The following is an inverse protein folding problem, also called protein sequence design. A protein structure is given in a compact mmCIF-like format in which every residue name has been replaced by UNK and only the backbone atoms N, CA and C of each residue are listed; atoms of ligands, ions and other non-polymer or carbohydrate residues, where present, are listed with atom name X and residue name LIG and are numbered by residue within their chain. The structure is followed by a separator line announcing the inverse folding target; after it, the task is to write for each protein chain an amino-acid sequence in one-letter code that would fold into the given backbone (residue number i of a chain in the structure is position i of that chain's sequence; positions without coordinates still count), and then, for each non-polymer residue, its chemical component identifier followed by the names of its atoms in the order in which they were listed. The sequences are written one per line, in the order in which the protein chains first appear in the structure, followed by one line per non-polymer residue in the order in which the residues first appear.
data_IF_087865247399
#
_entry.id   IF_087865247399
#
_cell.length_a   1.000
_cell.length_b   1.000
_cell.length_c   1.000
_cell.angle_alpha   90.00
_cell.angle_beta   90.00
_cell.angle_gamma   90.00
#
_symmetry.space_group_name_H-M   'P 1'
#
loop_
_entity.id
_entity.type
_entity.pdbx_description
1 polymer ?
#
# COMPACT_ATOMS: atom_id res chain seq x y z
N UNK A 1 -35.65 16.42 -14.03
CA UNK A 1 -35.91 15.46 -13.52
C UNK A 1 -37.10 14.97 -12.96
N UNK A 2 -38.09 14.95 -13.81
CA UNK A 2 -38.96 14.02 -13.32
C UNK A 2 -39.73 13.57 -12.12
N UNK A 3 -38.80 12.53 -12.23
CA UNK A 3 -38.33 11.51 -10.95
C UNK A 3 -37.48 11.63 -9.89
N UNK A 4 -37.14 12.68 -9.80
CA UNK A 4 -36.30 12.83 -8.39
C UNK A 4 -35.73 12.26 -8.33
N UNK A 5 -34.81 11.20 -9.32
CA UNK A 5 -33.47 10.30 -9.31
C UNK A 5 -32.01 11.15 -9.36
N UNK A 6 -31.77 12.26 -8.84
CA UNK A 6 -30.93 13.21 -8.64
C UNK A 6 -31.01 14.29 -7.37
N UNK A 7 -31.25 13.08 -6.26
CA UNK A 7 -31.67 14.02 -4.90
C UNK A 7 -30.20 14.90 -4.41
N UNK A 8 -29.17 14.65 -4.76
CA UNK A 8 -28.04 15.16 -4.55
C UNK A 8 -27.41 16.37 -5.24
N UNK A 9 -28.26 16.25 -6.91
CA UNK A 9 -27.77 17.44 -7.50
C UNK A 9 -27.26 16.80 -8.91
N UNK A 10 -26.62 17.75 -10.20
CA UNK A 10 -26.46 16.98 -11.58
C UNK A 10 -25.03 17.01 -11.33
N UNK A 11 -24.07 16.07 -11.88
CA UNK A 11 -22.75 16.44 -12.19
C UNK A 11 -22.11 17.02 -13.66
N UNK A 12 -20.71 17.78 -13.17
CA UNK A 12 -20.36 18.30 -14.81
C UNK A 12 -20.88 17.85 -15.76
N UNK A 13 -21.21 18.39 -16.69
CA UNK A 13 -21.05 18.55 -18.10
C UNK A 13 -19.63 17.69 -18.54
N UNK A 14 -19.80 16.37 -19.08
CA UNK A 14 -18.73 15.63 -19.32
C UNK A 14 -17.93 14.36 -18.27
N UNK A 15 -18.96 14.78 -16.95
CA UNK A 15 -18.84 13.62 -16.13
C UNK A 15 -20.01 12.83 -15.60
N UNK A 16 -20.32 12.02 -16.10
CA UNK A 16 -21.58 11.36 -15.93
C UNK A 16 -21.42 10.09 -14.80
N UNK A 17 -20.70 9.95 -14.05
CA UNK A 17 -20.57 8.38 -13.53
C UNK A 17 -21.25 8.37 -12.29
N UNK A 18 -21.38 9.61 -11.20
CA UNK A 18 -22.26 9.89 -10.95
C UNK A 18 -23.64 10.48 -10.71
N UNK A 19 -24.13 10.54 -12.05
CA UNK A 19 -25.27 10.17 -12.38
C UNK A 19 -26.22 8.92 -12.27
N UNK A 20 -25.38 8.10 -13.51
CA UNK A 20 -25.55 6.78 -13.02
C UNK A 20 -25.45 5.97 -11.57
N UNK A 21 -24.54 6.40 -10.85
CA UNK A 21 -25.05 6.10 -9.57
C UNK A 21 -26.12 6.33 -8.51
N UNK A 22 -26.44 7.83 -8.94
CA UNK A 22 -27.44 8.56 -8.27
C UNK A 22 -29.12 7.49 -8.57
N UNK A 23 -28.94 7.36 -10.30
CA UNK A 23 -30.10 6.90 -11.02
C UNK A 23 -30.29 5.38 -10.37
N UNK A 24 -29.16 4.43 -10.39
CA UNK A 24 -29.52 3.63 -9.09
C UNK A 24 -29.90 3.16 -8.21
N UNK A 25 -29.01 4.23 -7.34
CA UNK A 25 -29.51 4.73 -5.38
C UNK A 25 -30.95 4.86 -5.85
N UNK A 26 -31.75 5.63 -6.83
CA UNK A 26 -33.18 5.62 -6.61
C UNK A 26 -34.09 4.36 -7.21
N UNK A 27 -33.60 3.82 -7.92
CA UNK A 27 -33.93 2.51 -8.47
C UNK A 27 -34.40 1.74 -7.25
N UNK A 28 -33.35 1.26 -6.26
CA UNK A 28 -33.68 0.47 -5.19
C UNK A 28 -34.70 0.99 -4.54
N UNK A 29 -35.26 -0.13 -3.58
CA UNK A 29 -36.00 -0.62 -2.84
C UNK A 29 -35.81 -0.15 -1.09
N UNK A 30 -36.74 0.02 -0.39
CA UNK A 30 -35.99 1.03 1.06
C UNK A 30 -34.67 -0.33 2.26
N UNK A 31 -35.22 -1.91 1.42
CA UNK A 31 -33.92 -2.51 2.22
C UNK A 31 -32.65 -2.93 0.74
N UNK A 32 -32.91 -2.45 -0.28
CA UNK A 32 -31.73 -2.75 -1.36
C UNK A 32 -30.52 -2.30 -1.58
N UNK A 33 -29.56 -2.88 -2.04
CA UNK A 33 -28.09 -3.02 -2.09
C UNK A 33 -27.66 -2.71 -3.14
N UNK A 34 -26.93 -2.18 -3.70
CA UNK A 34 -26.10 -2.00 -5.01
C UNK A 34 -24.68 -1.92 -4.48
N UNK A 35 -24.35 -3.23 -5.36
CA UNK A 35 -22.53 -3.16 -5.80
C UNK A 35 -22.57 -2.50 -7.20
N UNK A 36 -21.23 -1.35 -7.38
CA UNK A 36 -21.36 -0.80 -8.68
C UNK A 36 -19.85 -0.60 -9.26
N UNK A 37 -19.22 -0.83 -10.37
CA UNK A 37 -18.06 -0.44 -10.55
C UNK A 37 -17.80 0.61 -11.64
N UNK A 38 -16.65 1.45 -10.77
CA UNK A 38 -16.56 3.14 -10.68
C UNK A 38 -14.95 3.29 -10.97
N UNK A 39 -14.99 4.11 -11.99
CA UNK A 39 -13.05 4.75 -11.78
C UNK A 39 -12.62 5.58 -10.49
N UNK A 40 -11.79 5.34 -10.23
CA UNK A 40 -11.54 6.09 -9.03
C UNK A 40 -11.96 7.65 -9.05
N UNK A 41 -11.73 8.14 -10.31
CA UNK A 41 -12.28 9.93 -10.30
C UNK A 41 -13.45 10.19 -8.98
N UNK A 42 -14.46 9.14 -9.03
CA UNK A 42 -16.13 9.75 -8.36
C UNK A 42 -15.28 9.82 -7.15
N UNK A 43 -14.15 8.95 -5.85
CA UNK A 43 -14.04 9.56 -5.11
C UNK A 43 -13.18 10.62 -4.67
N UNK A 44 -12.75 11.62 -5.31
CA UNK A 44 -11.92 12.43 -4.74
C UNK A 44 -12.44 13.72 -6.00
N UNK A 45 -12.66 13.85 -7.05
CA UNK A 45 -13.01 14.99 -8.09
C UNK A 45 -13.98 15.45 -6.89
N UNK A 46 -13.50 16.90 -7.73
CA UNK A 46 -14.36 18.22 -6.44
C UNK A 46 -15.35 19.02 -7.12
N UNK A 47 -16.09 20.10 -6.70
CA UNK A 47 -17.04 20.82 -7.41
C UNK A 47 -18.46 20.06 -6.77
N UNK A 48 -19.40 19.62 -8.07
CA UNK A 48 -20.76 19.35 -8.06
C UNK A 48 -20.58 17.84 -7.51
N UNK A 49 -19.01 16.91 -7.95
CA UNK A 49 -19.44 16.02 -7.37
C UNK A 49 -19.19 15.47 -6.09
N UNK A 50 -18.20 16.55 -5.57
CA UNK A 50 -17.86 16.73 -4.25
C UNK A 50 -19.20 16.74 -3.55
N UNK A 51 -20.21 17.42 -3.60
CA UNK A 51 -21.29 17.84 -3.34
C UNK A 51 -22.38 16.51 -3.46
N UNK A 52 -22.21 15.66 -4.44
CA UNK A 52 -23.15 14.79 -4.61
C UNK A 52 -22.79 13.36 -3.74
N UNK A 53 -21.75 13.35 -3.21
CA UNK A 53 -20.44 12.76 -2.99
C UNK A 53 -21.13 12.73 -0.77
N UNK A 54 -20.76 14.16 -0.93
CA UNK A 54 -21.35 14.40 0.53
C UNK A 54 -22.74 14.00 0.88
N UNK A 55 -23.65 14.31 -0.11
CA UNK A 55 -25.13 13.86 0.26
C UNK A 55 -25.09 12.35 0.13
N UNK A 56 -24.29 11.58 -0.50
CA UNK A 56 -24.60 10.26 -0.39
C UNK A 56 -24.45 9.45 1.02
N UNK A 57 -22.95 10.30 1.46
CA UNK A 57 -22.39 9.77 3.35
C UNK A 57 -23.39 10.21 4.12
N UNK A 58 -23.98 11.67 4.06
CA UNK A 58 -24.69 11.94 4.88
C UNK A 58 -26.06 11.25 4.95
N UNK A 59 -26.89 10.98 4.37
CA UNK A 59 -28.10 9.82 4.11
C UNK A 59 -27.40 8.63 4.65
N UNK A 60 -26.28 8.03 4.61
CA UNK A 60 -25.58 7.05 5.64
C UNK A 60 -25.71 5.75 4.56
N UNK A 61 -25.62 6.37 2.92
CA UNK A 61 -25.93 5.22 2.41
C UNK A 61 -25.06 4.39 1.42
N UNK A 62 -23.62 4.73 1.92
CA UNK A 62 -22.57 4.62 1.25
C UNK A 62 -21.86 3.25 2.28
N UNK A 63 -21.84 2.38 1.72
CA UNK A 63 -21.54 1.14 3.11
C UNK A 63 -19.95 0.68 2.88
N UNK A 64 -19.55 0.67 1.52
CA UNK A 64 -17.88 0.43 1.05
C UNK A 64 -17.49 0.77 -0.18
N UNK A 65 -15.94 1.05 0.09
CA UNK A 65 -15.75 1.40 -1.23
C UNK A 65 -14.07 0.40 -0.76
N UNK A 66 -14.49 -0.24 -2.21
CA UNK A 66 -13.60 -1.13 -2.25
C UNK A 66 -12.18 -1.53 -3.68
N UNK A 67 -11.21 -1.15 -3.31
CA UNK A 67 -10.52 -0.82 -4.50
C UNK A 67 -9.82 -1.98 -5.27
N UNK A 68 -9.84 -2.06 -6.61
CA UNK A 68 -9.10 -3.03 -7.42
C UNK A 68 -8.09 -2.88 -7.82
N UNK A 69 -7.24 -3.91 -7.87
CA UNK A 69 -6.29 -3.79 -9.01
C UNK A 69 -6.58 -3.28 -10.46
N UNK A 70 -5.15 -2.42 -10.88
CA UNK A 70 -4.98 -1.90 -12.16
C UNK A 70 -5.11 -3.23 -12.88
N UNK A 71 -5.14 -2.75 -14.63
CA UNK A 71 -5.36 -3.84 -15.62
C UNK A 71 -6.70 -4.76 -16.00
N UNK A 72 -7.07 -5.04 -14.56
CA UNK A 72 -8.60 -5.75 -14.65
C UNK A 72 -9.68 -6.02 -15.92
N UNK A 73 -9.68 -4.50 -16.25
CA UNK A 73 -10.57 -4.69 -17.60
C UNK A 73 -9.95 -4.43 -18.62
N UNK A 74 -10.65 -5.16 -19.68
CA UNK A 74 -10.30 -4.66 -20.93
C UNK A 74 -10.16 -3.52 -21.67
N UNK A 75 -8.78 -3.16 -22.43
CA UNK A 75 -8.90 -2.05 -22.81
C UNK A 75 -8.71 -0.16 -21.72
N UNK A 76 -8.76 -1.07 -20.75
CA UNK A 76 -8.03 0.39 -19.87
C UNK A 76 -6.94 -0.19 -18.72
N UNK A 77 -6.22 0.07 -18.48
CA UNK A 77 -5.31 -0.29 -17.03
C UNK A 77 -5.14 0.45 -16.18
N UNK A 78 -6.54 1.55 -16.21
CA UNK A 78 -6.83 2.17 -14.74
C UNK A 78 -7.28 1.39 -13.99
N UNK A 79 -6.98 1.68 -12.63
CA UNK A 79 -7.87 0.47 -11.36
C UNK A 79 -9.00 1.62 -11.20
N UNK A 80 -9.78 0.21 -10.85
CA UNK A 80 -11.48 0.92 -10.72
C UNK A 80 -11.55 0.38 -8.90
N UNK A 81 -12.63 0.26 -8.62
CA UNK A 81 -13.30 0.91 -7.23
C UNK A 81 -14.61 0.13 -7.42
N UNK A 82 -14.89 -0.97 -6.35
CA UNK A 82 -16.43 -0.79 -6.25
C UNK A 82 -17.13 -0.14 -4.99
N UNK A 83 -18.16 0.54 -5.42
CA UNK A 83 -18.97 1.18 -4.35
C UNK A 83 -20.11 0.53 -4.13
N UNK A 84 -20.13 -0.11 -2.42
CA UNK A 84 -21.45 -0.88 -1.94
C UNK A 84 -22.19 -0.17 -1.21
N UNK A 85 -23.62 0.62 -1.54
CA UNK A 85 -24.30 1.17 -1.42
C UNK A 85 -25.77 0.34 -0.85
N UNK A 86 -26.00 0.90 0.78
CA UNK A 86 -27.08 -0.43 0.79
C UNK A 86 -27.80 0.56 1.53
N UNK A 87 -29.08 0.60 1.50
CA UNK A 87 -30.21 1.58 2.23
C UNK A 87 -30.98 0.90 3.32
N UNK A 88 -30.70 -0.31 3.93
CA UNK A 88 -30.89 -0.90 5.18
C UNK A 88 -29.49 -1.38 5.65
N UNK A 89 -28.56 -0.87 5.76
CA UNK A 89 -27.57 -0.70 6.96
C UNK A 89 -27.78 -1.51 8.35
N UNK A 90 -26.84 -2.50 8.68
CA UNK A 90 -27.13 -3.16 10.00
C UNK A 90 -26.47 -2.20 11.20
N UNK A 91 -26.94 -2.42 12.06
CA UNK A 91 -27.26 -0.90 12.93
C UNK A 91 -25.35 -1.14 13.45
N UNK A 92 -24.96 -1.77 13.93
CA UNK A 92 -23.30 -1.75 13.84
C UNK A 92 -22.54 -1.14 12.70
N UNK A 93 -22.73 -1.05 11.67
CA UNK A 93 -22.58 -0.42 10.42
C UNK A 93 -22.91 0.94 10.25
N UNK A 94 -23.93 1.29 10.52
CA UNK A 94 -24.33 2.64 10.80
C UNK A 94 -23.49 3.93 11.12
N UNK A 95 -23.57 5.01 9.99
CA UNK A 95 -22.72 5.91 10.46
C UNK A 95 -21.24 5.72 9.90
N UNK A 96 -20.95 4.88 9.20
CA UNK A 96 -19.65 3.72 8.94
C UNK A 96 -19.43 4.03 7.31
N UNK A 97 -18.20 4.02 7.22
CA UNK A 97 -17.61 3.25 5.78
C UNK A 97 -16.55 2.39 5.83
N UNK A 98 -16.63 1.14 5.13
CA UNK A 98 -15.75 0.44 4.80
C UNK A 98 -14.79 0.70 3.77
N UNK A 99 -13.43 0.87 3.73
CA UNK A 99 -12.55 1.22 2.73
C UNK A 99 -12.10 -0.34 2.93
N UNK A 100 -11.60 -0.79 1.80
CA UNK A 100 -11.11 -1.78 1.34
C UNK A 100 -9.93 -1.58 -0.01
N UNK A 101 -8.35 -1.57 0.35
CA UNK A 101 -7.91 -1.43 -0.71
C UNK A 101 -6.68 -2.81 -1.39
N UNK A 102 -7.71 -3.41 -2.28
CA UNK A 102 -7.01 -4.81 -2.81
C UNK A 102 -6.25 -4.32 -4.17
N UNK A 103 -5.30 -3.45 -3.93
CA UNK A 103 -4.74 -3.01 -5.10
C UNK A 103 -3.69 -4.17 -5.71
N UNK A 104 -3.35 -4.63 -4.33
CA UNK A 104 -1.91 -5.87 -4.57
C UNK A 104 -2.49 -7.39 -4.55
N UNK A 105 -3.71 -7.46 -4.54
CA UNK A 105 -4.55 -8.41 -5.06
C UNK A 105 -5.04 -9.25 -6.31
N UNK A 106 -3.85 -9.70 -7.14
CA UNK A 106 -4.01 -10.34 -8.54
C UNK A 106 -2.62 -11.09 -8.54
N UNK A 107 -3.20 -12.04 -9.51
CA UNK A 107 -2.33 -12.14 -10.28
C UNK A 107 -2.00 -11.76 -11.55
N UNK A 108 -0.76 -11.17 -11.83
CA UNK A 108 -0.37 -10.58 -12.72
C UNK A 108 -0.22 -11.70 -14.29
N UNK A 109 -1.32 -10.87 -15.36
CA UNK A 109 -1.55 -11.49 -16.75
C UNK A 109 -0.67 -10.74 -17.52
N UNK A 110 -0.56 -11.11 -18.85
CA UNK A 110 0.04 -10.74 -20.10
C UNK A 110 -0.42 -8.99 -20.74
N UNK A 111 -1.61 -9.33 -20.30
CA UNK A 111 -2.45 -7.90 -20.90
C UNK A 111 -3.05 -7.51 -20.40
N UNK A 112 -3.73 -8.05 -19.13
CA UNK A 112 -4.41 -7.82 -17.70
C UNK A 112 -4.10 -8.71 -16.65
N UNK A 113 -4.13 -8.03 -15.83
CA UNK A 113 -4.41 -8.71 -14.58
C UNK A 113 -5.53 -9.75 -13.97
N UNK A 114 -5.47 -10.71 -13.23
CA UNK A 114 -6.70 -11.69 -12.53
C UNK A 114 -6.66 -11.27 -11.32
N UNK A 115 -8.03 -11.57 -10.58
CA UNK A 115 -7.83 -11.69 -9.50
C UNK A 115 -8.37 -13.33 -9.20
N UNK A 116 -7.33 -14.03 -8.14
CA UNK A 116 -7.56 -15.24 -7.93
C UNK A 116 -8.61 -15.79 -7.19
N UNK A 117 -8.80 -16.83 -6.93
CA UNK A 117 -10.07 -16.91 -5.45
C UNK A 117 -9.69 -16.49 -4.39
N UNK A 118 -8.47 -16.57 -4.20
CA UNK A 118 -7.89 -16.13 -2.54
C UNK A 118 -7.97 -14.55 -2.99
N UNK A 119 -8.03 -14.32 -3.82
CA UNK A 119 -8.38 -12.39 -3.27
C UNK A 119 -9.34 -12.01 -3.43
N UNK A 120 -10.51 -12.46 -4.47
CA UNK A 120 -11.81 -12.24 -3.92
C UNK A 120 -12.53 -12.96 -2.52
N UNK A 121 -12.05 -14.30 -1.75
CA UNK A 121 -12.03 -14.26 -0.60
C UNK A 121 -11.56 -13.86 0.56
N UNK A 122 -10.75 -13.01 0.29
CA UNK A 122 -9.95 -12.28 1.31
C UNK A 122 -10.85 -10.89 0.92
N UNK A 123 -11.60 -10.37 0.03
CA UNK A 123 -12.16 -9.50 -0.13
C UNK A 123 -13.46 -9.23 0.25
N UNK A 124 -13.76 -10.20 0.11
CA UNK A 124 -15.63 -10.92 0.31
C UNK A 124 -15.43 -10.88 1.89
N UNK A 125 -14.39 -11.81 2.95
CA UNK A 125 -14.57 -11.90 4.11
C UNK A 125 -14.43 -11.01 4.63
N UNK A 126 -13.49 -9.92 4.59
CA UNK A 126 -13.08 -8.54 4.76
C UNK A 126 -14.18 -7.72 5.35
N UNK A 127 -15.27 -7.55 3.84
CA UNK A 127 -16.39 -7.02 4.01
C UNK A 127 -17.72 -7.68 4.61
N UNK A 128 -17.78 -8.82 4.67
CA UNK A 128 -18.55 -9.57 5.99
C UNK A 128 -18.43 -9.42 6.99
N UNK A 129 -17.16 -9.57 7.12
CA UNK A 129 -16.62 -9.50 8.68
C UNK A 129 -16.68 -8.01 9.36
N UNK A 130 -16.61 -6.60 8.33
CA UNK A 130 -16.38 -5.83 8.44
C UNK A 130 -15.75 -5.03 9.41
N UNK A 131 -14.08 -6.14 9.25
CA UNK A 131 -13.15 -5.64 9.43
C UNK A 131 -12.35 -4.75 9.33
N UNK A 132 -11.56 -4.43 9.95
CA UNK A 132 -10.02 -3.16 10.11
C UNK A 132 -8.81 -4.19 9.94
N UNK A 133 -8.00 -3.86 9.11
CA UNK A 133 -7.13 -4.69 8.77
C UNK A 133 -5.71 -4.15 8.70
N UNK A 134 -5.08 -4.23 9.62
CA UNK A 134 -3.66 -2.99 9.37
C UNK A 134 -3.19 -3.19 7.51
N UNK A 135 -3.45 -1.46 7.38
CA UNK A 135 -2.78 -1.04 5.49
C UNK A 135 -3.58 -1.40 4.35
N UNK A 136 -4.29 -2.68 4.87
CA UNK A 136 -5.52 -3.60 3.50
C UNK A 136 -7.13 -2.71 4.14
N UNK A 137 -7.68 -2.36 5.18
CA UNK A 137 -9.03 -2.20 5.44
C UNK A 137 -8.68 -1.11 6.59
N UNK A 138 -9.83 -0.24 6.39
CA UNK A 138 -10.34 0.76 7.47
C UNK A 138 -11.67 1.13 7.66
N UNK A 139 -12.46 0.93 9.07
CA UNK A 139 -13.56 1.69 9.02
C UNK A 139 -13.37 2.82 9.23
N UNK A 140 -13.77 3.71 8.60
CA UNK A 140 -13.99 5.01 8.64
C UNK A 140 -15.29 5.50 9.05
N UNK A 141 -15.37 6.57 10.32
CA UNK A 141 -16.85 7.54 10.63
C UNK A 141 -17.05 8.29 9.62
N UNK A 142 -18.04 8.51 9.84
CA UNK A 142 -18.40 9.72 9.10
C UNK A 142 -17.99 11.07 9.67
N UNK A 143 -17.60 11.06 11.02
CA UNK A 143 -16.52 12.60 11.07
C UNK A 143 -15.32 12.26 10.67
N UNK A 144 -14.78 11.24 10.35
CA UNK A 144 -13.37 11.19 10.10
C UNK A 144 -13.56 11.52 8.39
N UNK A 145 -14.79 11.20 7.53
CA UNK A 145 -14.67 11.35 6.60
C UNK A 145 -14.75 12.35 6.39
N UNK A 146 -15.41 13.59 7.08
CA UNK A 146 -16.03 14.73 6.55
C UNK A 146 -14.76 15.61 6.65
N UNK A 147 -13.75 15.51 8.42
CA UNK A 147 -12.05 16.23 8.14
C UNK A 147 -11.20 15.87 6.97
N UNK A 148 -11.41 14.57 5.95
CA UNK A 148 -10.81 14.09 5.10
C UNK A 148 -11.64 15.36 3.76
N UNK A 149 -12.55 15.81 4.37
CA UNK A 149 -13.36 16.53 3.24
C UNK A 149 -13.97 16.40 2.00
N UNK A 150 -14.69 15.44 2.72
CA UNK A 150 -15.86 14.30 2.01
C UNK A 150 -14.80 13.77 0.68
N UNK A 151 -13.43 13.27 0.68
CA UNK A 151 -12.29 12.63 -0.02
C UNK A 151 -12.57 11.50 0.34
N UNK A 152 -12.53 10.37 -0.84
CA UNK A 152 -13.01 9.00 -0.33
C UNK A 152 -11.60 8.19 -1.34
N UNK A 153 -10.61 8.77 -1.08
CA UNK A 153 -9.76 8.35 -1.70
C UNK A 153 -8.98 6.97 -1.02
N UNK A 154 -8.61 6.12 -1.21
CA UNK A 154 -8.85 4.73 -0.44
C UNK A 154 -7.74 5.02 0.14
N UNK A 155 -6.43 5.27 -0.67
CA UNK A 155 -5.01 5.43 0.19
C UNK A 155 -5.36 5.95 1.64
N UNK A 156 -5.93 7.22 1.91
CA UNK A 156 -6.17 8.36 2.58
C UNK A 156 -6.76 6.84 3.93
N UNK A 157 -7.66 5.73 4.02
CA UNK A 157 -8.10 5.26 5.12
C UNK A 157 -7.25 3.91 5.05
N UNK A 158 -6.53 3.58 3.99
CA UNK A 158 -6.14 2.21 3.98
C UNK A 158 -4.75 2.09 2.87
N UNK A 159 -2.96 2.59 3.25
CA UNK A 159 -2.10 2.73 2.36
C UNK A 159 -1.63 1.31 2.62
N UNK A 160 -1.65 0.43 1.60
CA UNK A 160 -0.92 -0.81 1.42
C UNK A 160 0.65 -0.28 1.38
N UNK A 161 1.35 1.02 1.02
CA UNK A 161 2.38 1.12 0.88
C UNK A 161 3.56 1.20 1.99
N UNK A 162 4.21 0.59 1.95
CA UNK A 162 5.90 0.41 3.16
C UNK A 162 5.97 1.80 3.62
N UNK A 163 5.92 1.52 4.75
CA UNK A 163 6.38 3.12 5.70
C UNK A 163 8.06 3.55 5.22
N UNK A 164 7.83 5.03 5.15
CA UNK A 164 9.32 5.61 4.51
C UNK A 164 10.30 5.07 5.40
N UNK A 165 11.58 4.32 5.06
CA UNK A 165 12.29 3.71 5.58
C UNK A 165 13.24 4.28 6.57
N UNK A 166 13.81 3.77 7.83
CA UNK A 166 14.15 4.64 9.04
C UNK A 166 16.01 5.11 8.07
N UNK A 167 16.57 5.69 8.45
CA UNK A 167 17.89 5.43 8.03
C UNK A 167 18.83 5.68 9.71
N UNK A 168 19.46 5.10 10.11
CA UNK A 168 20.73 5.42 10.62
C UNK A 168 21.85 5.71 10.06
N UNK A 169 22.11 6.58 10.97
CA UNK A 169 23.07 7.40 10.27
C UNK A 169 24.62 7.00 10.62
N UNK A 170 24.72 5.92 11.61
CA UNK A 170 25.55 5.74 12.28
C UNK A 170 25.84 4.20 11.79
N UNK A 171 24.70 3.68 11.48
CA UNK A 171 25.12 2.08 10.69
C UNK A 171 25.41 2.74 8.92
N UNK A 172 24.62 3.40 8.43
CA UNK A 172 25.22 4.28 6.99
C UNK A 172 26.82 4.29 6.96
N UNK A 173 27.24 4.70 8.40
CA UNK A 173 28.67 5.39 8.29
C UNK A 173 29.57 4.20 8.69
N UNK A 174 29.28 3.30 9.32
CA UNK A 174 30.28 2.27 9.97
C UNK A 174 29.33 0.83 10.04
N UNK A 175 28.71 0.83 9.19
CA UNK A 175 28.04 -0.65 8.97
C UNK A 175 27.05 -0.94 10.35
N UNK A 176 26.32 -1.94 9.93
CA UNK A 176 25.37 -2.94 11.37
C UNK A 176 24.11 -2.47 11.34
N UNK A 177 23.32 -3.31 11.31
CA UNK A 177 21.77 -3.16 11.48
C UNK A 177 21.13 -2.68 13.00
N UNK A 178 19.97 -1.42 12.71
CA UNK A 178 20.00 -1.44 13.97
C UNK A 178 18.84 -2.23 14.56
N UNK A 179 19.00 -2.29 15.67
CA UNK A 179 18.20 -3.42 16.42
C UNK A 179 16.59 -2.79 16.60
N UNK A 180 16.51 -1.33 16.49
CA UNK A 180 15.28 -0.52 16.67
C UNK A 180 14.22 -0.37 14.78
N UNK A 181 15.57 -1.18 13.97
CA UNK A 181 15.03 -1.18 12.67
C UNK A 181 14.09 -2.44 12.70
N UNK A 182 14.74 -3.54 13.21
CA UNK A 182 14.13 -4.67 13.12
C UNK A 182 12.99 -5.04 13.87
N UNK A 183 13.02 -4.61 15.55
CA UNK A 183 12.07 -4.00 16.21
C UNK A 183 10.99 -3.39 15.50
N UNK A 184 10.99 -2.67 14.61
CA UNK A 184 9.59 -1.79 13.85
C UNK A 184 8.26 -2.80 13.70
N UNK A 185 7.55 -2.36 14.13
CA UNK A 185 6.26 -3.14 13.38
C UNK A 185 5.95 -3.28 11.91
N UNK A 186 6.29 -3.19 10.83
CA UNK A 186 6.50 -3.01 9.59
C UNK A 186 7.46 -4.24 9.28
N UNK A 187 8.86 -4.22 9.81
CA UNK A 187 9.44 -5.21 9.64
C UNK A 187 8.96 -6.25 10.44
N UNK A 188 8.78 -6.28 12.06
CA UNK A 188 8.47 -7.85 12.60
C UNK A 188 7.27 -8.29 11.49
N UNK A 189 5.96 -7.26 10.94
CA UNK A 189 5.07 -8.13 10.14
C UNK A 189 5.89 -8.97 8.99
N UNK A 190 6.89 -8.57 8.41
CA UNK A 190 7.56 -8.44 6.95
C UNK A 190 8.51 -10.16 7.40
N UNK A 191 8.87 -9.92 8.76
CA UNK A 191 9.87 -10.85 9.44
C UNK A 191 9.01 -12.32 9.71
N UNK A 192 7.24 -11.83 9.62
CA UNK A 192 6.92 -13.05 10.11
C UNK A 192 7.00 -14.26 11.32
N UNK A 193 8.03 -13.70 12.17
CA UNK A 193 8.46 -14.10 13.48
C UNK A 193 9.84 -15.34 12.75
N UNK A 194 10.33 -14.83 11.91
CA UNK A 194 11.78 -15.09 11.19
C UNK A 194 12.54 -15.29 12.38
N UNK A 195 13.53 -16.30 12.77
CA UNK A 195 14.56 -16.14 13.87
C UNK A 195 15.81 -15.82 12.99
N UNK A 196 16.12 -14.32 12.90
CA UNK A 196 17.14 -13.49 12.94
C UNK A 196 18.56 -14.12 13.40
N UNK A 197 18.90 -14.68 14.22
CA UNK A 197 19.97 -15.91 14.48
C UNK A 197 20.26 -16.15 13.64
N UNK A 198 20.02 -16.97 12.66
CA UNK A 198 20.60 -17.72 11.08
C UNK A 198 21.26 -16.79 10.31
N UNK A 199 21.01 -15.54 10.27
CA UNK A 199 21.23 -14.74 9.18
C UNK A 199 22.45 -13.53 10.35
N UNK A 200 22.19 -13.65 11.48
CA UNK A 200 22.81 -11.95 12.06
C UNK A 200 23.32 -12.50 13.58
N UNK A 201 24.29 -11.67 14.35
CA UNK A 201 25.12 -12.33 15.22
C UNK A 201 24.92 -10.65 15.75
N UNK A 202 24.83 -10.95 17.54
CA UNK A 202 25.06 -9.33 18.23
C UNK A 202 26.41 -8.45 18.36
N UNK A 203 26.38 -7.47 17.26
CA UNK A 203 27.70 -6.81 17.38
C UNK A 203 27.94 -5.71 18.90
N UNK A 204 26.72 -5.31 18.93
CA UNK A 204 26.41 -4.13 20.35
C UNK A 204 25.37 -4.00 20.58
N UNK A 205 25.14 -3.21 21.87
CA UNK A 205 24.15 -2.67 22.56
C UNK A 205 22.81 -2.51 21.36
N UNK A 206 23.00 -1.66 20.65
CA UNK A 206 22.18 -1.26 20.02
C UNK A 206 22.53 -1.95 18.46
N UNK A 207 23.14 -2.51 17.89
CA UNK A 207 23.06 -3.08 16.17
C UNK A 207 23.80 -4.32 16.23
N UNK A 208 22.67 -5.13 15.09
CA UNK A 208 23.00 -6.74 14.90
C UNK A 208 24.56 -6.64 13.41
N UNK A 209 25.02 -7.39 13.32
CA UNK A 209 25.75 -7.61 12.06
C UNK A 209 25.39 -8.90 11.51
N UNK A 210 25.47 -8.84 10.47
CA UNK A 210 25.55 -10.14 8.98
C UNK A 210 26.55 -11.18 9.66
N UNK A 211 26.16 -11.99 9.70
CA UNK A 211 27.17 -13.51 10.20
C UNK A 211 28.50 -13.46 9.03
N UNK A 212 29.73 -13.69 9.98
CA UNK A 212 30.90 -13.36 9.27
C UNK A 212 31.19 -14.35 8.13
N UNK A 213 29.93 -16.00 8.05
CA UNK A 213 30.37 -16.89 7.03
C UNK A 213 29.31 -16.27 6.23
N UNK A 214 28.56 -15.15 5.93
CA UNK A 214 27.82 -14.38 4.66
C UNK A 214 28.54 -13.44 4.28
N UNK A 215 29.63 -14.18 3.02
CA UNK A 215 30.83 -13.00 2.47
C UNK A 215 29.66 -12.50 1.29
N UNK A 216 28.87 -13.08 0.76
CA UNK A 216 27.79 -12.00 -0.38
C UNK A 216 26.48 -12.22 -0.44
N UNK A 217 25.83 -11.30 -1.21
CA UNK A 217 24.39 -10.86 -0.58
C UNK A 217 23.79 -12.48 -1.30
N UNK A 218 24.08 -13.25 -2.26
CA UNK A 218 23.71 -14.57 -3.09
C UNK A 218 23.60 -15.60 -1.63
N UNK A 219 24.31 -15.40 -0.99
CA UNK A 219 24.41 -16.38 0.65
C UNK A 219 23.02 -16.44 1.39
N UNK A 220 22.97 -14.89 1.43
CA UNK A 220 21.83 -14.98 2.36
C UNK A 220 20.60 -16.03 2.42
N UNK A 221 20.25 -16.36 1.07
CA UNK A 221 19.02 -17.29 0.86
C UNK A 221 19.21 -18.69 1.30
N UNK A 222 20.60 -19.21 1.60
CA UNK A 222 21.18 -20.36 2.02
C UNK A 222 21.17 -20.27 4.01
N UNK A 223 21.62 -19.15 4.43
CA UNK A 223 21.19 -18.54 5.86
C UNK A 223 19.90 -18.45 5.98
N UNK A 224 18.80 -18.51 5.53
CA UNK A 224 17.37 -18.32 5.44
C UNK A 224 16.96 -19.04 4.75
N UNK A 225 16.99 -20.30 5.39
CA UNK A 225 16.33 -21.36 4.89
C UNK A 225 15.25 -21.60 5.49
N UNK A 226 14.08 -21.93 4.54
CA UNK A 226 12.71 -21.64 4.91
C UNK A 226 11.75 -20.42 5.17
N UNK A 227 12.42 -18.96 4.99
CA UNK A 227 12.39 -17.78 4.92
C UNK A 227 11.29 -17.71 3.99
N UNK A 228 9.91 -16.78 3.91
CA UNK A 228 9.18 -16.84 2.88
C UNK A 228 10.45 -15.63 1.82
N UNK A 229 9.59 -15.23 0.73
CA UNK A 229 10.21 -14.48 -0.22
C UNK A 229 10.68 -13.07 0.25
N UNK A 230 9.79 -12.62 0.77
CA UNK A 230 9.76 -11.10 1.89
C UNK A 230 10.71 -11.06 2.62
N UNK A 231 10.83 -11.93 3.45
CA UNK A 231 11.80 -12.11 4.43
C UNK A 231 13.44 -11.96 3.59
N UNK A 232 13.63 -12.50 2.64
CA UNK A 232 14.66 -12.62 1.97
C UNK A 232 15.13 -11.63 1.29
N UNK A 233 13.85 -10.99 0.88
CA UNK A 233 13.78 -9.72 0.00
C UNK A 233 14.56 -8.03 1.07
N UNK A 234 13.99 -8.44 2.05
CA UNK A 234 14.25 -7.62 3.76
C UNK A 234 15.86 -7.73 4.06
N UNK A 235 15.95 -8.78 4.25
CA UNK A 235 17.55 -9.12 4.33
C UNK A 235 18.27 -8.45 3.10
N UNK A 236 17.85 -8.67 2.06
CA UNK A 236 18.97 -8.68 1.10
C UNK A 236 19.13 -7.17 1.14
N UNK A 237 17.69 -6.39 1.11
CA UNK A 237 17.98 -5.15 0.97
C UNK A 237 18.75 -4.75 2.37
N UNK A 238 18.85 -4.89 3.56
CA UNK A 238 19.67 -5.11 4.35
C UNK A 238 21.32 -4.67 4.25
N UNK A 239 21.45 -5.90 3.37
CA UNK A 239 23.04 -6.05 2.91
C UNK A 239 23.47 -4.82 2.39
N UNK A 240 22.47 -4.28 1.10
CA UNK A 240 23.06 -3.53 0.13
C UNK A 240 23.01 -1.92 1.01
N UNK A 241 21.95 -2.31 2.09
CA UNK A 241 21.94 -0.74 2.86
C UNK A 241 23.16 -0.81 4.13
N UNK A 242 23.49 -1.37 4.40
CA UNK A 242 24.25 -1.93 5.69
C UNK A 242 26.00 -2.28 5.72
N UNK A 243 26.02 -2.67 4.61
CA UNK A 243 26.59 -3.84 4.65
C UNK A 243 28.58 -3.04 4.10
N UNK A 244 27.79 -2.61 2.61
CA UNK A 244 29.24 -1.63 1.91
C UNK A 244 29.23 -0.24 2.59
N UNK A 245 29.95 0.54 3.68
CA UNK A 245 29.37 1.36 4.52
C UNK A 245 30.53 2.89 3.39
N UNK A 246 30.05 3.73 3.74
CA UNK A 246 30.29 5.24 3.49
C UNK A 246 31.74 4.92 3.53
N UNK A 247 32.20 5.09 4.97
CA UNK A 247 33.68 4.63 5.10
C UNK A 247 35.03 3.90 4.34
N UNK A 248 34.24 2.56 3.96
CA UNK A 248 34.35 1.65 3.02
C UNK A 248 34.56 2.08 1.62
N UNK A 249 33.50 3.05 1.35
CA UNK A 249 33.65 3.36 0.14
C UNK A 249 34.71 4.45 -0.01
N UNK A 250 34.61 5.21 0.54
CA UNK A 250 35.72 6.83 0.43
C UNK A 250 37.50 5.96 0.75
N UNK A 251 37.15 5.02 1.85
CA UNK A 251 38.48 4.33 1.54
C UNK A 251 39.13 3.55 0.33
N UNK A 252 37.96 2.94 -0.34
CA UNK A 252 38.21 2.40 -1.96
C UNK A 252 38.69 3.58 -2.78
N UNK A 253 37.46 4.62 -2.70
CA UNK A 253 38.21 5.77 -3.77
C UNK A 253 39.68 6.41 -3.48
N UNK A 254 40.22 6.71 -2.05
CA UNK A 254 41.26 7.17 -1.52
C UNK A 254 42.51 6.21 -2.26
N UNK A 255 42.28 4.85 -2.32
CA UNK A 255 42.88 3.65 -2.97
C UNK A 255 42.96 3.77 -4.71
N UNK A 256 42.08 3.68 -5.41
CA UNK A 256 41.90 4.53 -6.67
C UNK A 256 42.28 5.48 -6.76
N UNK A 257 42.26 6.75 -6.17
CA UNK A 257 42.97 7.77 -6.77
C UNK A 257 44.52 7.39 -6.49
N UNK A 258 44.89 7.14 -5.15
CA UNK A 258 46.58 6.83 -5.54
C UNK A 258 47.16 5.42 -6.38
N UNK A 259 46.16 5.24 -6.84
CA UNK A 259 46.48 4.35 -8.17
C UNK A 259 46.74 5.08 -9.16
N UNK A 260 45.48 5.71 -9.28
CA UNK A 260 45.24 6.64 -10.84
C UNK A 260 46.62 7.52 -10.83
N UNK A 261 46.72 8.64 -9.40
CA UNK A 261 47.99 9.03 -9.65
C UNK A 261 49.29 8.32 -9.82
N UNK A 262 49.31 7.48 -9.78
CA UNK A 262 50.94 6.34 -9.78
C UNK A 262 50.86 6.11 -11.59
N UNK A 263 49.38 5.93 -12.37
CA UNK A 263 49.14 5.95 -13.76
C UNK A 263 49.69 7.15 -14.20
N UNK A 264 49.32 8.43 -13.85
CA UNK A 264 49.52 9.59 -14.41
C UNK A 264 50.90 9.82 -14.39
N UNK A 265 51.78 9.94 -13.00
CA UNK A 265 53.43 10.09 -12.78
C UNK A 265 53.51 9.51 -13.56
N UNK A 266 53.20 8.00 -13.86
CA UNK A 266 54.38 6.92 -15.42
C UNK A 266 54.17 8.03 -16.70
N UNK A 267 52.81 8.83 -16.78
CA UNK A 267 52.78 8.98 -18.25
C UNK A 267 53.34 10.59 -18.37
N UNK A 268 53.78 10.71 -16.96
CA UNK A 268 54.63 12.36 -17.17
C UNK A 268 53.62 13.53 -17.20
N UNK A 269 52.31 13.13 -16.13
CA UNK A 269 51.32 14.36 -15.85
C UNK A 269 51.71 14.59 -14.09
N UNK A 270 52.26 16.13 -14.00
CA UNK A 270 51.95 16.13 -12.67
C UNK A 270 50.35 16.78 -12.37
#
# INVERSE_FOLDING_TARGET
DPWGRFPFGLPPKGQGDLAFVQHMIASLNGEGKLGVVMPHGVLFRGSKEKAIRQGIIEKDLLEAVIGLPAALFYGTGIPACVLIINRSKPVERRGKVLFINGELEYEEGKNQNRLREADIEHITQTFEGFSAERRYSHVASLAEIAENDFNLNIRRYADTSPPPEPYDVRAVLHGGIPKSEIQSDYVQEVMAGFDISSVFVERDADYYEFRPEIESKEQIAEFADGAEPGVIARLEQWWDKYRTTLHDIESECAEADAVLKGYLEELGYE
#
